data_IF_419315987096
#
_entry.id   IF_419315987096
#
_cell.length_a   1.000
_cell.length_b   1.000
_cell.length_c   1.000
_cell.angle_alpha   90.00
_cell.angle_beta   90.00
_cell.angle_gamma   90.00
#
_symmetry.space_group_name_H-M   'P 1'
#
loop_
_entity.id
_entity.type
_entity.pdbx_description
1 polymer ?
#
# COMPACT_ATOMS: atom_id res chain seq x y z
N UNK A 1 -22.72 -16.90 -0.58
CA UNK A 1 -23.32 -15.54 -1.20
C UNK A 1 -22.39 -15.08 -2.57
N UNK A 2 -23.15 -14.26 -3.52
CA UNK A 2 -22.52 -13.86 -4.77
C UNK A 2 -21.74 -12.52 -4.08
N UNK A 3 -20.79 -12.30 -4.69
CA UNK A 3 -20.03 -10.77 -4.38
C UNK A 3 -19.68 -10.21 -5.69
N UNK A 4 -19.92 -9.11 -5.76
CA UNK A 4 -19.30 -7.81 -6.48
C UNK A 4 -18.39 -7.25 -5.96
N UNK A 5 -17.00 -7.38 -6.70
CA UNK A 5 -15.92 -6.92 -5.94
C UNK A 5 -16.15 -5.73 -7.38
N UNK A 6 -15.73 -4.17 -6.83
CA UNK A 6 -16.17 -3.35 -7.91
C UNK A 6 -14.75 -2.37 -7.14
N UNK A 7 -13.57 -2.05 -8.56
CA UNK A 7 -12.47 -1.60 -8.25
C UNK A 7 -12.35 -0.43 -9.43
N UNK A 8 -11.87 0.64 -9.74
CA UNK A 8 -11.66 1.88 -10.18
C UNK A 8 -10.70 1.47 -11.65
N UNK A 9 -9.95 0.09 -11.22
CA UNK A 9 -9.07 -0.01 -12.68
C UNK A 9 -8.46 -1.47 -12.18
N UNK A 10 -7.39 -1.80 -12.96
CA UNK A 10 -6.45 -3.26 -13.04
C UNK A 10 -5.25 -2.34 -13.51
N UNK A 11 -5.10 -1.55 -13.06
CA UNK A 11 -3.28 -0.84 -12.93
C UNK A 11 -2.75 -1.93 -11.80
N UNK A 12 -1.06 -2.22 -12.22
CA UNK A 12 -0.58 -3.00 -10.96
C UNK A 12 -0.36 -1.79 -10.09
N UNK A 13 -1.09 -1.92 -8.66
CA UNK A 13 -0.75 -1.33 -7.48
C UNK A 13 -1.38 -1.95 -6.30
N UNK A 14 -1.03 -0.85 -5.43
CA UNK A 14 -1.17 -1.73 -3.94
C UNK A 14 -2.81 -1.70 -3.45
N UNK A 15 -3.64 -1.72 -4.09
CA UNK A 15 -5.36 -2.21 -4.31
C UNK A 15 -5.79 -2.90 -4.91
N UNK A 16 -4.78 -3.70 -5.94
CA UNK A 16 -4.93 -4.60 -6.70
C UNK A 16 -4.17 -5.35 -6.29
N UNK A 17 -3.08 -5.86 -6.04
CA UNK A 17 -2.10 -7.24 -5.74
C UNK A 17 -2.89 -7.93 -4.67
N UNK A 18 -3.31 -7.17 -3.80
CA UNK A 18 -3.75 -8.22 -2.86
C UNK A 18 -5.10 -8.95 -2.95
N UNK A 19 -5.68 -8.71 -3.91
CA UNK A 19 -7.14 -8.97 -4.14
C UNK A 19 -7.07 -10.47 -4.21
N UNK A 20 -6.09 -11.21 -4.99
CA UNK A 20 -6.46 -12.81 -4.67
C UNK A 20 -6.32 -13.06 -3.46
N UNK A 21 -5.57 -12.54 -2.47
CA UNK A 21 -5.37 -13.41 -1.25
C UNK A 21 -7.20 -12.94 -0.16
N UNK A 22 -7.52 -11.42 -0.52
CA UNK A 22 -8.51 -10.88 0.09
C UNK A 22 -9.64 -11.88 -0.33
N UNK A 23 -10.35 -12.04 -1.85
CA UNK A 23 -10.84 -13.22 -1.91
C UNK A 23 -10.79 -14.63 -1.95
N UNK A 24 -9.85 -15.19 -1.19
CA UNK A 24 -8.91 -16.33 -0.88
C UNK A 24 -10.00 -16.43 0.18
N UNK A 25 -9.59 -15.40 1.15
CA UNK A 25 -10.62 -15.56 2.65
C UNK A 25 -12.02 -15.31 2.76
N UNK A 26 -12.59 -14.68 1.59
CA UNK A 26 -13.88 -14.77 1.41
C UNK A 26 -14.54 -15.92 0.75
N UNK A 27 -13.66 -16.67 -0.01
CA UNK A 27 -14.27 -17.96 -0.43
C UNK A 27 -14.10 -19.13 0.34
N UNK A 28 -13.13 -19.09 1.22
CA UNK A 28 -13.14 -19.51 2.58
C UNK A 28 -14.41 -19.67 3.61
N UNK A 29 -14.88 -18.56 3.41
CA UNK A 29 -16.04 -18.23 3.95
C UNK A 29 -17.29 -18.48 2.96
N UNK A 30 -17.54 -19.53 1.65
CA UNK A 30 -18.46 -19.89 1.07
C UNK A 30 -18.73 -18.23 -0.04
N UNK A 31 -18.39 -17.29 -0.13
CA UNK A 31 -17.77 -16.36 -1.27
C UNK A 31 -17.55 -16.38 -2.25
N UNK A 32 -18.66 -16.36 -3.53
CA UNK A 32 -18.26 -16.42 -4.83
C UNK A 32 -18.04 -14.91 -5.38
N UNK A 33 -17.13 -14.84 -5.76
CA UNK A 33 -16.44 -13.14 -6.02
C UNK A 33 -16.14 -13.37 -7.23
N UNK A 34 -16.90 -12.35 -7.84
CA UNK A 34 -16.21 -12.06 -10.01
C UNK A 34 -15.95 -10.45 -9.28
N UNK A 35 -15.20 -9.66 -9.89
CA UNK A 35 -14.22 -9.00 -9.99
C UNK A 35 -15.04 -7.75 -10.97
N UNK A 36 -14.86 -6.82 -11.05
CA UNK A 36 -15.90 -5.62 -11.87
C UNK A 36 -14.85 -4.16 -11.66
N UNK A 37 -14.31 -4.18 -13.49
CA UNK A 37 -13.19 -2.87 -13.23
C UNK A 37 -13.68 -1.74 -14.06
N UNK A 38 -13.92 -0.47 -13.42
CA UNK A 38 -14.99 0.56 -14.51
C UNK A 38 -13.69 1.31 -15.36
N UNK A 39 -12.19 0.95 -15.24
CA UNK A 39 -11.59 1.05 -16.51
C UNK A 39 -10.51 -0.16 -16.52
N UNK A 40 -9.91 -0.48 -17.72
CA UNK A 40 -9.04 -1.23 -17.88
C UNK A 40 -7.45 -0.74 -17.43
N UNK A 41 -7.20 0.73 -18.13
CA UNK A 41 -5.89 1.02 -17.79
C UNK A 41 -4.71 0.07 -18.29
N UNK A 42 -4.03 -0.19 -18.15
CA UNK A 42 -3.29 -0.70 -18.26
C UNK A 42 -2.81 -2.61 -18.27
N UNK A 43 -4.37 -2.96 -17.28
CA UNK A 43 -4.49 -4.23 -17.11
C UNK A 43 -3.16 -5.33 -16.47
N UNK A 44 -2.48 -4.68 -16.11
CA UNK A 44 -1.10 -5.39 -15.57
C UNK A 44 -1.73 -6.43 -14.60
N UNK A 45 -2.86 -5.52 -13.59
CA UNK A 45 -3.07 -7.16 -12.62
C UNK A 45 -4.29 -8.08 -13.08
N UNK A 46 -4.68 -8.14 -14.16
CA UNK A 46 -5.38 -9.30 -14.87
C UNK A 46 -5.37 -10.47 -15.16
N UNK A 47 -3.85 -10.75 -15.16
CA UNK A 47 -3.26 -11.95 -15.34
C UNK A 47 -3.45 -12.65 -14.14
N UNK A 48 -2.71 -11.64 -13.21
CA UNK A 48 -2.96 -12.01 -11.53
C UNK A 48 -3.95 -12.72 -10.80
N UNK A 49 -5.19 -11.80 -11.49
CA UNK A 49 -6.43 -12.40 -10.81
C UNK A 49 -6.94 -13.82 -11.74
N UNK A 50 -6.41 -13.80 -12.96
CA UNK A 50 -6.96 -14.91 -13.49
C UNK A 50 -6.35 -16.19 -13.45
N UNK A 51 -4.88 -15.91 -12.97
CA UNK A 51 -4.30 -17.37 -12.63
C UNK A 51 -4.96 -17.45 -10.94
N UNK A 52 -5.63 -17.07 -10.22
CA UNK A 52 -6.42 -17.05 -9.03
C UNK A 52 -7.71 -17.56 -9.33
N UNK A 53 -7.83 -17.66 -10.44
CA UNK A 53 -9.37 -18.49 -10.71
C UNK A 53 -10.11 -17.21 -10.17
N UNK A 54 -9.84 -16.11 -10.50
CA UNK A 54 -11.16 -15.36 -10.29
C UNK A 54 -11.34 -14.71 -11.69
N UNK A 55 -12.77 -14.69 -11.68
CA UNK A 55 -13.57 -13.78 -12.80
C UNK A 55 -13.81 -12.69 -12.77
N UNK A 56 -12.97 -11.98 -13.98
CA UNK A 56 -13.26 -10.90 -14.06
C UNK A 56 -13.91 -10.02 -15.12
N UNK A 57 -14.78 -9.18 -14.85
CA UNK A 57 -15.33 -8.14 -16.35
C UNK A 57 -14.65 -6.80 -16.35
N UNK A 58 -14.16 -6.56 -17.49
CA UNK A 58 -13.47 -5.04 -17.52
C UNK A 58 -14.12 -4.21 -18.30
N UNK A 59 -14.51 -2.99 -17.97
CA UNK A 59 -15.35 -2.03 -19.04
C UNK A 59 -14.24 -1.73 -19.41
N UNK A 60 -14.27 -1.24 -21.21
CA UNK A 60 -13.52 -0.35 -22.10
C UNK A 60 -13.68 1.08 -21.74
N UNK A 61 -13.27 1.99 -21.09
CA UNK A 61 -13.50 3.27 -21.05
C UNK A 61 -12.04 4.39 -19.97
N UNK A 62 -12.82 5.36 -20.14
CA UNK A 62 -11.58 6.15 -19.47
C UNK A 62 -11.72 6.62 -17.80
N UNK A 63 -11.17 6.46 -17.05
CA UNK A 63 -11.24 6.91 -15.51
C UNK A 63 -12.13 8.09 -15.26
N UNK A 64 -12.80 9.30 -16.20
CA UNK A 64 -13.57 10.48 -16.42
C UNK A 64 -14.95 10.27 -16.88
N UNK A 65 -15.23 9.23 -17.43
CA UNK A 65 -16.62 8.79 -17.98
C UNK A 65 -17.95 8.58 -16.90
N UNK A 66 -18.17 8.86 -15.86
CA UNK A 66 -18.66 8.76 -14.72
C UNK A 66 -20.00 8.23 -15.43
N UNK A 67 -20.90 8.57 -15.87
CA UNK A 67 -22.05 8.46 -16.39
C UNK A 67 -22.41 7.05 -17.60
N UNK A 68 -21.40 7.02 -17.94
CA UNK A 68 -21.16 5.53 -19.02
C UNK A 68 -20.47 4.66 -17.92
N UNK A 69 -19.54 4.65 -16.98
CA UNK A 69 -19.50 3.72 -15.82
C UNK A 69 -20.31 3.57 -15.52
N UNK A 70 -21.22 4.51 -14.40
CA UNK A 70 -22.21 3.61 -13.57
C UNK A 70 -23.41 3.36 -14.85
N UNK A 71 -23.79 3.51 -16.02
CA UNK A 71 -24.56 2.95 -16.80
C UNK A 71 -24.45 1.21 -17.08
N UNK A 72 -22.72 0.87 -17.62
CA UNK A 72 -22.29 -0.46 -18.01
C UNK A 72 -22.46 -1.30 -16.05
N UNK A 73 -21.89 -0.23 -14.78
CA UNK A 73 -22.10 -1.02 -13.75
C UNK A 73 -23.31 -1.38 -13.29
N UNK A 74 -24.62 -0.42 -13.51
CA UNK A 74 -26.20 -1.06 -13.57
C UNK A 74 -26.11 -2.19 -13.91
N UNK A 75 -26.24 -2.22 -15.72
CA UNK A 75 -26.30 -3.12 -16.39
C UNK A 75 -25.53 -4.53 -16.06
N UNK A 76 -24.63 -4.75 -15.78
CA UNK A 76 -23.75 -5.75 -14.97
C UNK A 76 -24.41 -6.55 -13.88
N UNK A 77 -24.72 -5.26 -12.86
CA UNK A 77 -25.68 -5.77 -11.73
C UNK A 77 -26.89 -6.24 -12.09
N UNK A 78 -27.04 -5.91 -12.67
CA UNK A 78 -28.63 -6.77 -13.35
C UNK A 78 -28.70 -7.40 -13.80
N UNK A 79 -27.29 -8.12 -14.48
CA UNK A 79 -27.12 -9.45 -14.78
C UNK A 79 -26.78 -10.40 -14.29
N UNK A 80 -25.76 -9.91 -13.22
CA UNK A 80 -24.82 -10.81 -11.99
C UNK A 80 -26.16 -10.50 -11.03
N UNK A 81 -26.80 -10.05 -10.50
CA UNK A 81 -27.20 -10.11 -9.15
C UNK A 81 -26.66 -10.62 -7.97
N UNK A 82 -26.11 -9.45 -8.03
CA UNK A 82 -25.11 -9.63 -6.00
C UNK A 82 -25.97 -9.91 -5.04
N UNK A 83 -25.30 -10.81 -4.13
CA UNK A 83 -26.04 -10.22 -2.82
C UNK A 83 -25.39 -9.02 -1.73
N UNK A 84 -23.98 -9.19 -2.36
CA UNK A 84 -23.01 -8.30 -1.79
C UNK A 84 -22.62 -7.14 -2.94
N UNK A 85 -22.38 -5.74 -2.61
CA UNK A 85 -21.49 -4.92 -3.08
C UNK A 85 -20.10 -4.37 -2.67
N UNK A 86 -19.51 -5.42 -2.80
CA UNK A 86 -17.76 -4.55 -2.32
C UNK A 86 -16.94 -3.47 -3.27
N UNK A 87 -16.65 -2.66 -2.49
CA UNK A 87 -16.26 -1.51 -3.42
C UNK A 87 -14.78 -1.12 -2.83
N UNK A 88 -13.66 -0.94 -3.79
CA UNK A 88 -12.35 -0.38 -3.15
C UNK A 88 -11.69 0.75 -4.18
N UNK A 89 -11.66 1.99 -3.40
CA UNK A 89 -11.14 2.86 -3.97
C UNK A 89 -12.71 4.33 -4.45
N UNK A 90 -12.48 5.48 -4.23
CA UNK A 90 -13.43 6.26 -3.87
C UNK A 90 -14.37 6.30 -5.43
N UNK A 91 -14.20 6.12 -6.72
CA UNK A 91 -15.10 6.44 -7.71
C UNK A 91 -15.71 4.85 -7.66
N UNK A 92 -15.40 3.45 -7.44
CA UNK A 92 -16.26 2.13 -7.11
C UNK A 92 -16.98 2.78 -5.95
N UNK A 93 -16.68 3.22 -4.83
CA UNK A 93 -17.32 3.50 -3.88
C UNK A 93 -19.00 4.06 -4.10
N UNK A 94 -18.65 4.84 -5.04
CA UNK A 94 -19.49 6.38 -5.34
C UNK A 94 -20.89 5.36 -6.20
N UNK A 95 -20.42 5.02 -7.37
CA UNK A 95 -20.70 4.33 -8.16
C UNK A 95 -21.74 3.37 -8.15
N UNK A 96 -20.63 2.58 -7.19
CA UNK A 96 -21.43 0.72 -6.65
C UNK A 96 -22.19 1.11 -5.74
N UNK A 97 -22.43 2.38 -4.77
CA UNK A 97 -23.29 3.06 -3.69
C UNK A 97 -24.66 3.23 -4.50
N UNK A 98 -24.51 3.94 -5.66
CA UNK A 98 -25.90 4.52 -6.36
C UNK A 98 -26.44 3.52 -6.76
N UNK A 99 -25.60 1.98 -7.42
CA UNK A 99 -26.36 0.84 -7.91
C UNK A 99 -26.86 -0.06 -6.30
N UNK A 100 -26.35 0.21 -5.60
CA UNK A 100 -26.41 -0.55 -4.29
C UNK A 100 -28.20 0.13 -3.74
N UNK A 101 -28.34 1.23 -3.79
CA UNK A 101 -29.50 2.04 -3.25
C UNK A 101 -30.36 1.47 -3.81
N UNK A 102 -30.62 1.52 -5.79
CA UNK A 102 -31.14 1.04 -6.12
C UNK A 102 -32.02 -0.32 -6.12
N UNK A 103 -31.17 -0.90 -6.27
CA UNK A 103 -30.88 -2.91 -5.51
C UNK A 103 -31.55 -2.86 -4.06
N UNK A 104 -31.12 -2.09 -3.37
CA UNK A 104 -31.50 -2.29 -2.09
C UNK A 104 -30.40 -3.59 -1.62
N UNK A 105 -29.13 -3.53 -2.05
CA UNK A 105 -28.16 -4.53 -1.72
C UNK A 105 -27.32 -4.06 -0.91
N UNK A 106 -26.83 -5.02 0.14
CA UNK A 106 -25.85 -4.62 1.10
C UNK A 106 -24.26 -4.11 0.32
N UNK A 107 -23.92 -2.96 1.04
CA UNK A 107 -22.55 -2.40 0.45
C UNK A 107 -21.39 -2.91 1.53
N UNK A 108 -20.32 -3.07 1.23
CA UNK A 108 -18.90 -2.99 1.72
C UNK A 108 -18.03 -2.06 1.28
N UNK A 109 -17.36 -0.91 1.68
CA UNK A 109 -16.71 0.29 1.12
C UNK A 109 -15.23 0.00 2.05
N UNK A 110 -14.27 -0.29 0.54
CA UNK A 110 -12.92 -0.25 1.36
C UNK A 110 -11.84 1.27 1.23
N UNK A 111 -11.82 1.86 1.91
CA UNK A 111 -10.82 2.89 2.23
C UNK A 111 -9.29 2.67 2.67
N UNK A 112 -8.38 2.76 1.20
CA UNK A 112 -7.50 2.38 1.04
C UNK A 112 -5.89 3.50 1.53
N UNK A 113 -6.68 4.96 1.67
CA UNK A 113 -5.93 5.83 1.91
C UNK A 113 -6.31 6.94 3.44
N UNK A 114 -4.97 7.50 3.98
CA UNK A 114 -5.37 8.24 4.87
C UNK A 114 -5.07 9.94 4.10
N UNK A 115 -6.10 10.02 2.20
CA UNK A 115 -6.30 11.66 2.26
C UNK A 115 -7.62 11.32 0.98
N UNK A 116 -8.24 12.39 0.86
CA UNK A 116 -9.74 12.34 0.00
C UNK A 116 -9.56 14.01 0.02
N UNK A 117 -9.92 13.86 -1.92
CA UNK A 117 -10.12 15.00 -2.51
C UNK A 117 -11.85 15.62 -1.70
N UNK A 118 -11.40 16.92 -1.31
CA UNK A 118 -12.67 17.50 -0.30
C UNK A 118 -14.13 17.16 -1.05
N UNK A 119 -14.18 17.50 -2.66
CA UNK A 119 -15.48 17.04 -3.09
C UNK A 119 -15.64 15.11 -3.04
N UNK A 120 -14.59 14.33 -3.06
CA UNK A 120 -14.88 13.20 -2.94
C UNK A 120 -15.19 12.54 -1.14
N UNK A 121 -14.35 13.46 -0.04
CA UNK A 121 -14.82 13.36 1.04
C UNK A 121 -16.63 13.91 1.55
N UNK A 122 -16.88 14.79 0.88
CA UNK A 122 -18.33 15.08 1.04
C UNK A 122 -19.41 14.27 0.23
N UNK A 123 -19.04 13.61 -1.06
CA UNK A 123 -19.77 12.27 -1.58
C UNK A 123 -19.66 11.44 -0.85
N UNK A 124 -18.81 10.59 -0.07
CA UNK A 124 -18.50 9.22 0.63
C UNK A 124 -19.36 9.87 1.52
N UNK A 125 -19.48 10.95 2.40
CA UNK A 125 -20.45 11.14 3.97
C UNK A 125 -21.20 10.98 3.16
N UNK A 126 -22.28 11.68 1.97
CA UNK A 126 -23.61 10.92 1.65
C UNK A 126 -24.14 9.12 1.36
N UNK A 127 -22.82 8.84 0.99
CA UNK A 127 -23.13 7.43 1.30
C UNK A 127 -23.19 6.65 2.75
N UNK A 128 -22.85 7.24 3.49
CA UNK A 128 -22.62 7.03 5.05
C UNK A 128 -23.66 5.93 5.55
N UNK A 129 -24.56 6.85 5.59
CA UNK A 129 -26.58 6.59 6.19
C UNK A 129 -26.83 4.63 5.47
N UNK A 130 -25.96 4.50 4.21
CA UNK A 130 -26.70 3.44 3.44
C UNK A 130 -25.12 2.13 3.25
N UNK A 131 -24.63 2.58 4.15
CA UNK A 131 -23.47 1.44 3.68
C UNK A 131 -23.50 0.68 5.24
N UNK A 132 -23.27 -0.63 4.71
CA UNK A 132 -23.32 -1.97 5.74
C UNK A 132 -21.81 -1.70 6.62
N UNK A 133 -20.75 -1.89 6.11
CA UNK A 133 -19.21 -1.59 6.64
C UNK A 133 -18.75 -0.81 5.78
N UNK A 134 -17.31 -0.10 6.55
CA UNK A 134 -16.57 0.39 5.79
C UNK A 134 -14.95 -0.31 6.12
N UNK A 135 -14.14 -0.56 5.24
CA UNK A 135 -13.01 -1.60 5.73
C UNK A 135 -11.86 -0.38 5.54
N UNK A 136 -10.90 -0.54 6.59
CA UNK A 136 -9.52 0.16 6.10
C UNK A 136 -8.61 -0.70 6.09
N UNK A 137 -7.62 -0.47 5.85
CA UNK A 137 -5.90 -1.10 5.58
C UNK A 137 -5.39 -0.75 6.82
N UNK A 138 -5.56 -0.21 7.04
CA UNK A 138 -4.96 0.85 8.75
C UNK A 138 -5.41 1.29 9.88
N UNK A 139 -4.65 1.25 11.21
CA UNK A 139 -5.98 2.26 12.22
C UNK A 139 -6.09 3.50 11.80
N UNK A 140 -4.80 4.29 11.40
CA UNK A 140 -4.55 5.77 10.87
C UNK A 140 -5.72 5.86 9.54
N UNK A 141 -5.55 5.05 9.05
CA UNK A 141 -7.05 5.03 7.94
C UNK A 141 -8.19 5.35 8.44
N UNK A 142 -8.59 4.20 9.31
CA UNK A 142 -9.92 4.12 10.37
C UNK A 142 -9.97 5.80 11.01
N UNK A 143 -8.99 6.26 11.49
CA UNK A 143 -8.94 7.58 12.05
C UNK A 143 -9.06 8.51 11.62
N UNK A 144 -8.36 8.54 10.58
CA UNK A 144 -8.37 9.17 8.84
C UNK A 144 -9.97 9.75 8.75
N UNK A 145 -10.98 8.56 8.45
CA UNK A 145 -12.10 8.21 7.75
C UNK A 145 -13.28 8.24 9.03
N UNK A 146 -12.88 8.20 9.97
CA UNK A 146 -13.97 8.84 11.21
C UNK A 146 -14.19 10.06 11.20
N UNK A 147 -13.01 10.69 11.20
CA UNK A 147 -12.66 12.41 11.40
C UNK A 147 -13.32 13.02 10.08
N UNK A 148 -12.88 12.73 8.71
CA UNK A 148 -13.24 12.96 7.56
C UNK A 148 -15.03 12.57 6.83
N UNK A 149 -14.99 11.37 7.41
CA UNK A 149 -16.40 10.98 6.65
C UNK A 149 -17.61 11.11 7.89
N UNK A 150 -17.07 11.60 9.08
CA UNK A 150 -18.03 11.23 10.24
C UNK A 150 -18.75 10.27 10.67
N UNK A 151 -17.69 8.86 10.68
CA UNK A 151 -18.14 7.38 10.67
C UNK A 151 -17.84 6.98 12.20
N UNK A 152 -18.38 6.30 13.02
CA UNK A 152 -18.12 6.24 14.76
C UNK A 152 -18.37 4.16 14.62
N UNK A 153 -19.08 3.71 14.10
CA UNK A 153 -19.24 2.31 14.66
C UNK A 153 -19.39 1.69 13.56
N UNK A 154 -19.31 1.91 12.10
CA UNK A 154 -19.08 0.67 11.21
C UNK A 154 -18.01 0.87 10.40
N UNK A 155 -16.67 0.81 11.24
CA UNK A 155 -15.49 0.44 11.02
C UNK A 155 -15.09 -1.14 11.09
N UNK A 156 -13.96 -1.60 10.18
CA UNK A 156 -13.68 -2.58 10.58
C UNK A 156 -11.90 -2.17 10.04
N UNK A 157 -11.03 -2.67 10.62
CA UNK A 157 -9.83 -3.08 10.35
C UNK A 157 -9.53 -4.47 9.73
N UNK A 158 -8.66 -4.37 7.90
CA UNK A 158 -8.33 -5.30 7.60
C UNK A 158 -6.98 -4.73 6.69
N UNK A 159 -6.14 -4.52 7.16
CA UNK A 159 -4.93 -4.72 6.15
C UNK A 159 -4.68 -5.36 5.36
N UNK A 160 -4.37 -4.38 3.89
CA UNK A 160 -4.54 -4.84 2.35
C UNK A 160 -2.95 -6.07 2.62
N UNK A 161 -2.24 -5.70 3.18
CA UNK A 161 -0.65 -6.64 2.79
C UNK A 161 -0.79 -7.71 3.92
N UNK A 162 -0.83 -8.60 3.00
CA UNK A 162 -0.17 -10.07 3.56
C UNK A 162 1.53 -10.38 3.36
N UNK A 163 1.77 -10.73 4.35
CA UNK A 163 3.20 -11.11 4.48
C UNK A 163 3.54 -12.47 4.63
N UNK A 164 4.28 -12.57 3.60
CA UNK A 164 4.72 -14.07 2.72
C UNK A 164 5.90 -14.37 3.61
N UNK A 165 5.64 -16.03 4.95
CA UNK A 165 6.97 -16.08 5.31
C UNK A 165 8.21 -16.58 4.51
N UNK A 166 7.45 -17.21 3.41
CA UNK A 166 8.28 -18.10 2.22
C UNK A 166 9.60 -16.83 1.40
N UNK A 167 9.32 -15.53 1.67
CA UNK A 167 9.85 -14.38 0.96
C UNK A 167 10.98 -14.41 1.34
N UNK A 168 11.79 -13.99 0.38
CA UNK A 168 13.29 -14.09 0.01
C UNK A 168 14.28 -13.19 1.59
N UNK A 169 14.98 -13.88 2.06
CA UNK A 169 15.77 -12.64 3.02
C UNK A 169 16.77 -11.87 2.62
N UNK A 170 17.22 -10.63 2.88
CA UNK A 170 18.13 -9.48 2.37
C UNK A 170 19.66 -10.32 2.78
N UNK A 171 20.52 -10.29 2.13
CA UNK A 171 21.77 -10.60 2.42
C UNK A 171 22.56 -9.58 3.62
N UNK A 172 23.28 -10.27 4.44
CA UNK A 172 23.79 -9.22 5.33
C UNK A 172 25.01 -8.47 4.61
N UNK A 173 24.85 -7.60 5.50
CA UNK A 173 26.02 -6.71 5.14
C UNK A 173 27.63 -7.07 5.47
N UNK A 174 28.48 -7.02 4.67
CA UNK A 174 29.73 -8.07 5.46
C UNK A 174 31.11 -6.86 5.44
N UNK A 175 31.92 -7.00 6.50
CA UNK A 175 32.97 -5.98 6.30
C UNK A 175 33.49 -5.54 5.06
N UNK A 176 33.73 -4.53 4.63
CA UNK A 176 34.39 -3.87 3.45
C UNK A 176 33.68 -3.49 2.01
N UNK A 177 31.73 -3.74 2.70
CA UNK A 177 31.25 -3.96 1.17
C UNK A 177 30.08 -2.36 1.86
N UNK A 178 30.09 -1.98 0.65
CA UNK A 178 29.43 -0.35 0.12
C UNK A 178 28.15 -0.94 1.34
N UNK A 179 27.10 0.15 2.20
CA UNK A 179 26.04 0.23 2.59
C UNK A 179 24.69 0.15 1.67
N UNK A 180 24.06 -0.83 1.10
CA UNK A 180 23.22 -0.53 0.04
C UNK A 180 21.72 -0.03 0.95
N UNK A 181 21.32 1.01 0.44
CA UNK A 181 19.80 1.86 0.86
C UNK A 181 19.15 1.60 0.18
N UNK A 182 17.79 1.09 -0.05
CA UNK A 182 16.76 1.41 -0.77
C UNK A 182 15.45 2.15 -0.63
N UNK A 183 14.69 2.47 -1.24
CA UNK A 183 13.64 2.59 -1.34
C UNK A 183 12.61 2.06 -2.42
N UNK A 184 11.82 2.27 -2.39
CA UNK A 184 10.53 1.88 -4.06
C UNK A 184 9.51 2.28 -3.26
N UNK A 185 8.97 2.95 -5.25
CA UNK A 185 7.23 3.50 -5.19
C UNK A 185 7.59 4.29 -6.18
N UNK A 186 6.53 4.72 -6.31
CA UNK A 186 5.69 5.80 -7.68
C UNK A 186 6.90 7.01 -7.33
N UNK A 187 7.53 7.62 -8.27
CA UNK A 187 8.48 9.01 -8.32
C UNK A 187 7.29 9.97 -8.42
N UNK A 188 6.65 10.18 -7.52
CA UNK A 188 5.47 11.60 -6.91
C UNK A 188 5.55 12.47 -6.02
N UNK A 189 5.38 13.87 -5.97
CA UNK A 189 5.41 13.96 -4.63
C UNK A 189 4.55 13.58 -3.07
N UNK A 190 4.09 12.66 -3.18
CA UNK A 190 3.59 11.89 -1.77
C UNK A 190 4.55 11.29 -1.60
N UNK A 191 5.69 10.27 -2.26
CA UNK A 191 6.51 9.74 -1.94
C UNK A 191 7.58 10.75 -1.18
N UNK A 192 7.50 12.10 -1.17
CA UNK A 192 8.40 13.40 -0.44
C UNK A 192 9.99 12.29 -1.11
N UNK A 193 10.81 12.29 -2.27
CA UNK A 193 12.11 11.93 -2.05
C UNK A 193 12.90 13.13 -2.41
N UNK A 194 12.60 14.47 -2.63
CA UNK A 194 13.21 15.16 -2.58
C UNK A 194 13.69 15.85 -1.02
N UNK A 195 13.23 15.29 0.12
CA UNK A 195 13.01 15.12 1.23
C UNK A 195 15.00 14.12 1.83
N UNK A 196 14.52 12.99 1.27
CA UNK A 196 15.22 12.08 1.20
C UNK A 196 17.16 12.05 0.20
N UNK A 197 16.50 12.96 -1.06
CA UNK A 197 18.07 13.48 -1.24
C UNK A 197 18.51 14.71 -0.33
N UNK A 198 17.86 15.71 -0.27
CA UNK A 198 18.24 16.70 1.14
C UNK A 198 19.09 15.87 2.33
N UNK A 199 18.43 14.88 2.95
CA UNK A 199 19.10 14.13 3.84
C UNK A 199 20.20 13.32 3.44
N UNK A 200 20.47 12.88 2.14
CA UNK A 200 21.42 12.17 1.63
C UNK A 200 22.69 13.47 1.59
N UNK A 201 22.34 14.19 1.00
CA UNK A 201 23.09 15.38 1.03
C UNK A 201 23.73 15.91 2.11
N UNK A 202 23.19 15.60 3.31
CA UNK A 202 23.75 15.88 4.10
C UNK A 202 24.90 14.80 4.66
N UNK A 203 25.11 13.72 4.52
CA UNK A 203 25.52 12.24 4.75
C UNK A 203 26.66 12.24 3.68
N UNK A 204 26.83 12.43 2.02
CA UNK A 204 27.51 12.32 1.65
C UNK A 204 28.89 12.45 1.84
N UNK A 205 29.32 13.41 2.31
CA UNK A 205 30.50 13.65 3.13
C UNK A 205 31.07 13.72 4.14
N UNK A 206 30.73 12.99 5.33
CA UNK A 206 30.76 12.80 6.83
C UNK A 206 31.57 11.89 6.67
N UNK A 207 32.69 12.22 7.68
CA UNK A 207 33.96 11.68 7.73
C UNK A 207 33.89 9.96 7.79
N UNK A 208 32.67 10.06 8.90
CA UNK A 208 32.86 8.87 9.73
C UNK A 208 31.69 7.67 9.43
N UNK A 209 31.41 7.60 8.30
CA UNK A 209 30.45 6.84 7.85
C UNK A 209 31.02 5.90 6.79
N UNK A 210 30.74 4.52 6.37
CA UNK A 210 31.06 3.93 5.63
C UNK A 210 30.95 4.12 4.49
N UNK A 211 31.18 3.88 3.34
CA UNK A 211 30.63 4.04 1.88
C UNK A 211 29.05 3.58 1.64
N UNK A 212 28.61 4.23 1.53
CA UNK A 212 27.12 3.82 0.99
C UNK A 212 26.55 4.18 -0.58
N UNK A 213 25.41 3.73 -0.63
CA UNK A 213 24.71 4.07 -2.12
C UNK A 213 23.59 3.62 -1.47
N UNK A 214 22.34 5.17 -2.12
CA UNK A 214 20.94 4.63 -2.09
C UNK A 214 20.28 4.31 -3.67
N UNK A 215 19.45 3.36 -3.92
CA UNK A 215 18.85 3.29 -5.25
C UNK A 215 17.45 3.27 -4.60
N UNK A 216 16.50 4.34 -4.95
CA UNK A 216 15.07 4.82 -5.54
C UNK A 216 14.75 4.07 -6.81
N UNK A 217 14.00 2.91 -6.13
CA UNK A 217 13.47 2.00 -7.71
C UNK A 217 11.92 2.36 -7.74
N UNK A 218 11.18 2.93 -8.78
CA UNK A 218 10.38 3.04 -9.37
C UNK A 218 10.40 3.96 -11.02
N UNK A 219 9.07 4.75 -10.82
CA UNK A 219 8.84 5.58 -11.67
C UNK A 219 7.49 6.69 -12.12
N UNK A 220 8.07 7.58 -12.62
CA UNK A 220 6.87 8.66 -12.17
C UNK A 220 7.18 9.69 -12.94
N UNK A 221 5.81 11.11 -12.42
CA UNK A 221 6.53 12.60 -13.44
C UNK A 221 7.57 13.01 -12.31
N UNK A 222 8.27 12.75 -11.32
CA UNK A 222 9.44 13.20 -11.13
C UNK A 222 10.47 12.62 -11.18
N UNK A 223 10.67 11.49 -11.65
CA UNK A 223 11.85 10.91 -12.54
C UNK A 223 12.95 12.02 -13.04
N UNK A 224 12.97 13.29 -14.29
CA UNK A 224 13.54 14.18 -14.26
C UNK A 224 13.93 14.82 -13.50
N UNK A 225 13.12 15.42 -12.44
CA UNK A 225 13.73 16.59 -11.84
C UNK A 225 13.93 15.91 -10.25
N UNK A 226 14.15 14.38 -10.52
CA UNK A 226 15.37 13.93 -9.09
C UNK A 226 16.58 13.64 -9.68
N UNK A 227 16.56 13.44 -11.07
CA UNK A 227 17.50 13.02 -11.95
C UNK A 227 18.31 13.95 -11.65
N UNK A 228 17.99 15.22 -12.04
CA UNK A 228 18.49 16.39 -12.45
C UNK A 228 19.16 16.88 -10.70
N UNK A 229 18.75 16.80 -9.62
CA UNK A 229 18.71 17.17 -7.96
C UNK A 229 20.13 16.03 -7.71
N UNK A 230 20.23 15.20 -8.10
CA UNK A 230 21.16 13.84 -7.81
C UNK A 230 22.25 14.43 -8.69
N UNK A 231 22.44 14.80 -9.55
CA UNK A 231 23.31 14.96 -11.10
C UNK A 231 24.16 16.19 -10.26
N UNK A 232 23.61 17.47 -10.23
CA UNK A 232 23.41 18.60 -9.14
C UNK A 232 24.25 18.78 -7.89
N UNK A 233 23.99 17.49 -7.13
CA UNK A 233 24.55 17.31 -6.01
C UNK A 233 25.41 16.39 -5.54
N UNK A 234 25.96 15.76 -6.94
CA UNK A 234 26.61 14.49 -7.02
C UNK A 234 26.44 13.89 -5.83
N UNK A 235 25.16 13.23 -5.76
CA UNK A 235 24.71 12.28 -4.93
C UNK A 235 24.88 11.01 -5.27
N UNK A 236 25.22 10.17 -4.16
CA UNK A 236 24.93 8.39 -3.97
C UNK A 236 23.76 8.18 -4.20
N UNK A 237 23.04 8.44 -5.43
CA UNK A 237 21.41 7.72 -5.47
C UNK A 237 21.81 7.62 -6.93
N UNK A 238 20.65 6.06 -7.49
CA UNK A 238 20.89 5.50 -8.08
C UNK A 238 19.41 5.53 -8.59
N UNK A 239 18.65 5.72 -9.82
CA UNK A 239 17.23 5.59 -10.02
C UNK A 239 17.33 4.42 -11.16
N UNK A 240 17.34 3.50 -11.03
CA UNK A 240 16.95 1.99 -11.52
C UNK A 240 15.86 2.01 -12.70
N UNK A 241 15.15 2.83 -12.65
CA UNK A 241 13.80 2.90 -12.77
C UNK A 241 12.55 2.25 -12.02
N UNK A 242 11.83 1.19 -13.09
CA UNK A 242 10.17 0.44 -12.82
C UNK A 242 11.41 -1.33 -12.46
N UNK A 243 10.80 -1.45 -11.23
CA UNK A 243 10.70 -2.78 -11.17
C UNK A 243 9.35 -3.92 -11.26
N UNK A 244 9.48 -5.04 -11.80
CA UNK A 244 8.47 -5.66 -11.82
C UNK A 244 8.58 -6.72 -10.60
N UNK A 245 9.83 -6.99 -10.24
CA UNK A 245 10.63 -8.14 -9.07
C UNK A 245 10.66 -6.91 -7.69
N UNK A 246 9.57 -6.85 -7.37
CA UNK A 246 10.17 -5.63 -6.04
C UNK A 246 10.90 -6.77 -4.72
N UNK A 247 10.58 -7.92 -4.67
CA UNK A 247 11.56 -8.62 -3.61
C UNK A 247 12.86 -8.75 -4.22
N UNK A 248 12.87 -9.05 -5.62
CA UNK A 248 14.16 -9.50 -5.76
C UNK A 248 15.45 -7.97 -5.29
N UNK A 249 14.53 -6.90 -5.79
CA UNK A 249 15.00 -5.51 -5.68
C UNK A 249 15.63 -5.80 -4.22
N UNK A 250 14.35 -5.39 -3.12
CA UNK A 250 14.91 -5.42 -2.08
C UNK A 250 15.33 -6.35 -1.19
N UNK A 251 15.75 -7.45 -1.48
CA UNK A 251 16.86 -8.47 -1.11
C UNK A 251 18.69 -8.41 -0.94
N UNK A 252 18.27 -7.15 -2.32
CA UNK A 252 19.73 -6.61 -2.29
C UNK A 252 20.34 -5.65 -1.78
N UNK A 253 19.76 -5.04 -0.57
CA UNK A 253 19.44 -3.88 0.27
C UNK A 253 19.84 -4.54 1.79
N UNK A 254 20.30 -3.15 2.56
CA UNK A 254 20.86 -3.54 3.68
C UNK A 254 19.71 -2.61 4.82
N UNK A 255 19.29 -2.05 4.02
CA UNK A 255 18.44 -1.13 4.67
C UNK A 255 17.21 -0.39 3.73
N UNK A 256 16.32 0.24 4.18
CA UNK A 256 15.20 0.54 3.85
C UNK A 256 14.56 1.50 3.98
N UNK A 257 14.12 2.84 2.73
CA UNK A 257 13.72 3.93 3.92
C UNK A 257 12.99 4.43 3.22
N UNK A 258 11.45 5.41 3.32
CA UNK A 258 10.33 5.59 3.02
C UNK A 258 10.12 7.07 3.54
N UNK A 259 10.10 8.27 2.74
CA UNK A 259 10.05 9.48 3.43
C UNK A 259 8.84 10.06 3.15
N UNK A 260 7.74 9.19 2.76
CA UNK A 260 6.29 9.38 2.27
C UNK A 260 5.83 10.75 3.19
N UNK A 261 4.94 11.79 2.82
CA UNK A 261 3.79 12.64 3.23
C UNK A 261 2.95 12.14 4.14
N UNK A 262 2.33 10.62 3.03
CA UNK A 262 0.76 9.97 3.62
C UNK A 262 1.09 8.44 2.75
N UNK A 263 0.21 7.84 3.63
CA UNK A 263 0.50 6.20 2.90
C UNK A 263 -0.81 6.27 3.50
N UNK A 264 -1.00 4.57 2.67
CA UNK A 264 -2.29 3.85 3.65
C UNK A 264 -1.94 2.78 4.41
N UNK A 265 -1.45 1.90 3.76
CA UNK A 265 -0.35 0.42 4.84
C UNK A 265 0.97 0.63 4.49
N UNK A 266 1.48 1.33 3.19
CA UNK A 266 2.96 1.52 2.51
C UNK A 266 3.32 -0.12 2.51
N UNK A 267 2.72 -0.64 1.74
CA UNK A 267 3.34 -1.77 1.32
C UNK A 267 4.51 -2.32 0.65
N UNK A 268 5.39 -1.27 0.28
CA UNK A 268 6.99 -1.46 -0.15
C UNK A 268 7.54 -1.11 1.29
N UNK A 269 7.12 -0.74 2.19
CA UNK A 269 7.86 -0.70 3.58
C UNK A 269 7.59 -2.15 4.26
N UNK A 270 6.44 -2.42 4.12
CA UNK A 270 6.69 -4.06 5.09
C UNK A 270 6.56 -5.06 3.70
N UNK A 271 6.62 -4.84 2.91
CA UNK A 271 7.35 -5.80 2.00
C UNK A 271 9.08 -5.80 1.92
N UNK A 272 9.70 -4.54 2.61
CA UNK A 272 11.20 -4.80 2.54
C UNK A 272 11.31 -5.19 4.33
N UNK A 273 10.47 -4.67 5.60
CA UNK A 273 10.37 -5.64 6.57
C UNK A 273 10.37 -7.40 6.30
N UNK A 274 9.75 -7.67 5.58
CA UNK A 274 9.46 -9.30 5.55
C UNK A 274 11.16 -9.72 5.17
N UNK A 275 11.67 -8.93 4.08
CA UNK A 275 12.49 -9.38 3.44
C UNK A 275 13.93 -9.13 4.72
N UNK A 276 13.45 -8.67 5.94
CA UNK A 276 14.53 -8.61 7.20
C UNK A 276 14.91 -7.75 6.89
N UNK A 277 14.90 -6.45 6.30
CA UNK A 277 15.16 -5.22 6.45
C UNK A 277 14.98 -4.44 7.50
N UNK A 278 15.73 -3.80 8.21
CA UNK A 278 15.12 -2.81 8.86
C UNK A 278 14.56 -1.49 8.52
N UNK A 279 13.99 -0.73 8.69
CA UNK A 279 13.18 0.35 7.83
C UNK A 279 13.64 1.64 9.00
N UNK A 280 13.83 2.51 7.97
CA UNK A 280 14.05 3.89 8.45
C UNK A 280 12.37 5.15 7.77
N UNK A 281 11.47 5.36 8.45
CA UNK A 281 10.55 6.10 7.77
C UNK A 281 9.66 7.32 8.34
N UNK A 282 9.07 7.83 7.76
CA UNK A 282 7.83 8.56 8.27
C UNK A 282 6.69 8.09 8.76
N UNK A 283 6.22 9.29 9.91
CA UNK A 283 4.97 8.29 10.54
C UNK A 283 3.46 8.35 9.97
N UNK A 284 3.94 7.65 8.57
CA UNK A 284 2.57 7.88 7.35
C UNK A 284 2.23 5.98 7.14
N UNK A 285 1.34 6.06 6.97
CA UNK A 285 0.05 4.98 7.21
C UNK A 285 0.27 4.06 8.11
N UNK A 286 0.32 2.63 8.41
CA UNK A 286 0.93 1.95 9.12
C UNK A 286 2.10 2.28 9.48
N UNK A 287 3.00 2.09 8.99
CA UNK A 287 4.66 2.12 9.58
C UNK A 287 5.02 2.60 11.43
N UNK A 288 4.17 3.84 11.31
CA UNK A 288 4.41 3.98 13.21
C UNK A 288 3.80 2.48 13.76
N UNK A 289 2.61 1.85 13.39
CA UNK A 289 2.53 0.77 14.45
C UNK A 289 2.97 -0.29 14.38
N UNK A 290 3.82 -0.60 12.83
CA UNK A 290 4.84 -1.46 12.00
C UNK A 290 6.37 -1.66 12.84
N UNK A 291 6.48 -0.13 12.85
CA UNK A 291 8.27 -0.13 13.28
C UNK A 291 8.32 -0.06 15.15
N UNK A 292 8.98 -0.28 15.60
CA UNK A 292 9.13 -0.23 16.66
C UNK A 292 10.93 0.48 16.73
N UNK A 293 11.00 1.24 16.95
CA UNK A 293 12.22 2.68 16.91
C UNK A 293 12.93 2.10 17.73
N UNK A 294 14.17 2.13 17.47
CA UNK A 294 15.43 1.60 17.52
C UNK A 294 15.64 0.27 17.74
N UNK A 295 14.48 -0.55 18.04
CA UNK A 295 14.41 -2.01 17.81
C UNK A 295 14.24 -2.91 16.28
N UNK A 296 13.32 -2.07 15.45
CA UNK A 296 13.19 -2.32 14.07
C UNK A 296 13.49 -1.58 12.46
N UNK A 297 13.62 -0.28 13.70
CA UNK A 297 13.80 0.80 12.49
C UNK A 297 14.04 1.99 13.14
N UNK A 298 13.70 3.25 12.56
CA UNK A 298 13.49 4.42 12.90
C UNK A 298 12.63 5.27 12.62
N UNK A 299 11.87 5.86 13.29
CA UNK A 299 11.16 6.83 12.81
C UNK A 299 10.82 8.43 12.98
N UNK A 300 10.94 8.94 11.79
CA UNK A 300 11.38 10.36 11.84
C UNK A 300 10.39 11.51 11.57
N UNK A 301 10.42 12.36 11.86
CA UNK A 301 9.00 13.58 11.69
C UNK A 301 8.89 13.94 10.25
N UNK A 302 7.90 13.94 9.65
CA UNK A 302 7.50 14.47 8.44
C UNK A 302 8.54 16.00 7.96
N UNK A 303 8.60 16.23 6.48
CA UNK A 303 9.68 17.15 6.38
C UNK A 303 10.95 17.57 6.32
N UNK A 304 11.43 16.80 7.42
CA UNK A 304 12.83 16.81 8.24
C UNK A 304 14.10 16.31 7.43
N UNK A 305 14.28 16.37 6.73
CA UNK A 305 15.43 16.32 5.65
C UNK A 305 16.68 16.03 7.36
N UNK A 306 17.26 16.71 8.48
CA UNK A 306 18.07 16.19 9.20
C UNK A 306 17.83 15.44 10.01
N UNK A 307 16.75 15.33 10.33
CA UNK A 307 16.26 14.15 11.24
C UNK A 307 16.11 13.00 10.39
N UNK A 308 16.31 12.70 9.23
CA UNK A 308 16.26 11.71 8.27
C UNK A 308 17.65 11.23 8.24
N UNK A 309 18.52 12.28 8.28
CA UNK A 309 20.23 12.18 7.83
C UNK A 309 20.46 11.49 9.50
N UNK A 310 20.30 12.09 9.87
CA UNK A 310 20.62 11.58 11.77
C UNK A 310 20.23 10.08 12.19
N UNK A 311 18.98 9.89 11.61
CA UNK A 311 18.47 8.43 11.64
C UNK A 311 19.14 7.34 10.99
N UNK A 312 19.70 7.83 9.32
CA UNK A 312 20.46 7.20 8.70
C UNK A 312 21.64 6.82 9.24
N UNK A 313 22.71 8.16 9.67
CA UNK A 313 23.64 7.90 9.81
C UNK A 313 24.13 7.15 11.25
N UNK A 314 23.08 6.92 12.37
CA UNK A 314 22.96 6.17 13.28
C UNK A 314 23.12 4.34 12.75
N UNK A 315 21.97 4.08 11.38
CA UNK A 315 21.90 2.73 11.30
C UNK A 315 23.53 2.31 10.14
N UNK A 316 23.97 3.31 9.40
CA UNK A 316 24.98 3.14 8.46
C UNK A 316 26.36 3.64 9.66
N UNK A 317 26.48 3.90 10.44
CA UNK A 317 27.55 3.66 11.32
C UNK A 317 27.72 2.42 11.90
N UNK A 318 26.97 1.71 12.07
CA UNK A 318 26.86 0.04 12.35
C UNK A 318 26.48 -0.95 11.44
N UNK A 319 26.75 -0.87 10.51
CA UNK A 319 26.17 -1.71 9.52
C UNK A 319 25.91 -3.03 9.99
N UNK A 320 27.05 -4.23 10.68
CA UNK A 320 26.62 -5.40 11.54
C UNK A 320 26.08 -5.45 12.09
N UNK A 321 24.85 -4.29 12.66
CA UNK A 321 23.52 -4.91 13.46
C UNK A 321 22.81 -4.70 12.57
N UNK A 322 22.62 -4.01 11.69
CA UNK A 322 21.44 -4.26 10.49
C UNK A 322 20.96 -5.52 10.59
N UNK A 323 21.46 -6.70 10.26
CA UNK A 323 21.15 -7.92 10.44
C UNK A 323 19.98 -8.34 11.30
N UNK A 324 20.22 -8.12 12.37
CA UNK A 324 19.97 -8.68 13.55
C UNK A 324 18.56 -7.56 13.87
N UNK A 325 18.53 -6.46 13.37
CA UNK A 325 17.41 -5.08 13.45
C UNK A 325 16.48 -5.77 12.44
N UNK A 326 16.99 -6.38 11.20
CA UNK A 326 16.00 -6.85 10.11
C UNK A 326 14.99 -8.34 10.23
N UNK A 327 16.05 -8.97 10.89
CA UNK A 327 15.25 -10.23 11.56
C UNK A 327 14.62 -9.87 12.42
N UNK A 328 14.25 -8.97 13.71
CA UNK A 328 13.48 -8.30 14.55
C UNK A 328 12.19 -7.83 13.87
N UNK A 329 12.93 -6.93 12.79
CA UNK A 329 11.64 -6.59 11.88
C UNK A 329 11.09 -7.55 10.92
N UNK A 330 11.60 -8.60 10.23
CA UNK A 330 10.60 -9.34 9.58
C UNK A 330 9.90 -10.12 10.88
N UNK A 331 10.20 -10.95 11.90
CA UNK A 331 9.69 -11.55 12.98
C UNK A 331 8.02 -10.12 13.30
N UNK A 332 8.14 -9.27 13.68
CA UNK A 332 7.44 -8.33 13.79
C UNK A 332 6.18 -8.07 12.77
N UNK A 333 6.86 -7.98 11.72
CA UNK A 333 5.85 -8.10 10.16
C UNK A 333 5.22 -9.50 9.99
N UNK A 334 5.72 -10.52 10.05
CA UNK A 334 4.86 -11.96 10.14
C UNK A 334 3.79 -12.05 11.20
N UNK A 335 4.50 -11.75 12.17
CA UNK A 335 3.37 -11.77 13.78
C UNK A 335 2.29 -10.68 13.30
N UNK A 336 2.30 -9.57 12.51
CA UNK A 336 1.03 -9.04 12.44
C UNK A 336 0.27 -8.93 11.16
N UNK A 337 0.94 -9.34 10.14
CA UNK A 337 0.31 -9.48 8.91
C UNK A 337 0.75 -10.94 7.99
N UNK A 338 1.13 -11.52 8.79
CA UNK A 338 1.64 -13.18 8.11
C UNK A 338 0.31 -13.66 8.03
N UNK A 339 0.04 -14.75 7.11
CA UNK A 339 -1.41 -15.22 6.74
C UNK A 339 -2.33 -15.40 7.58
N UNK A 340 -2.28 -16.02 8.62
CA UNK A 340 -3.05 -16.76 10.06
C UNK A 340 -3.38 -15.21 10.28
N UNK A 341 -3.02 -14.00 10.96
CA UNK A 341 -3.15 -12.67 11.27
C UNK A 341 -4.16 -11.98 10.02
N UNK A 342 -3.90 -12.49 8.67
CA UNK A 342 -4.53 -11.71 7.70
C UNK A 342 -5.93 -12.48 7.45
N UNK A 343 -6.03 -13.78 7.76
CA UNK A 343 -7.01 -15.00 7.63
C UNK A 343 -8.17 -14.17 8.87
N UNK A 344 -7.37 -14.24 9.82
CA UNK A 344 -8.04 -13.67 11.05
C UNK A 344 -8.73 -12.61 11.30
N UNK A 345 -8.12 -10.89 10.70
CA UNK A 345 -8.50 -10.00 10.38
C UNK A 345 -9.64 -9.89 9.39
N UNK A 346 -9.40 -10.75 8.40
CA UNK A 346 -10.71 -11.05 6.82
C UNK A 346 -11.22 -11.58 7.49
N UNK A 347 -11.38 -12.48 8.69
CA UNK A 347 -12.61 -13.63 9.17
C UNK A 347 -13.33 -12.35 10.07
N UNK A 348 -12.88 -11.52 10.54
CA UNK A 348 -13.42 -10.79 11.95
C UNK A 348 -14.50 -9.35 11.05
N UNK A 349 -13.80 -9.23 10.14
CA UNK A 349 -14.45 -8.15 9.16
C UNK A 349 -15.61 -8.95 8.40
N UNK A 350 -15.69 -9.76 7.86
CA UNK A 350 -16.96 -10.68 7.10
C UNK A 350 -17.54 -11.15 8.46
N UNK A 351 -17.13 -11.27 9.39
CA UNK A 351 -18.53 -11.93 10.54
C UNK A 351 -19.51 -10.94 11.10
N UNK A 352 -18.99 -9.48 10.45
CA UNK A 352 -19.54 -8.24 10.54
C UNK A 352 -20.46 -8.32 9.85
N UNK A 353 -21.03 -9.01 8.65
CA UNK A 353 -21.67 -8.38 7.31
C UNK A 353 -22.56 -9.95 7.59
N UNK A 354 -24.01 -8.79 7.59
CA UNK A 354 -24.98 -9.94 7.10
C UNK A 354 -25.33 -10.85 6.55
N UNK A 355 -25.81 -12.17 6.61
CA UNK A 355 -25.07 -13.76 5.55
C UNK A 355 -23.99 -14.20 5.53
N UNK A 356 -22.55 -13.41 5.87
CA UNK A 356 -21.33 -14.13 5.61
C UNK A 356 -21.08 -15.38 6.92
#
# INVERSE_FOLDING_TARGET
>A
MKIAYIINSLECGGAQLPIPDIVSVMRARGGDVTVFALARKDGLAIPLLEAAGIPVRVREGTTRDHIAAYRWLRDEMETFQPDLIWTSLSRATLLGQLVALRRKTPTVHWQHCGRLKKANAFLLRLCRPYTTLWVADSQSVITFAAKELGLSDNFAAWPIFRADPDAPIATPWKEGEIVRIGSLGRLNPVKAYDILCDAVALLKDHPDLPPFRLQIAGDGPLHAALQARITAGNLPIDLPGYTSKPMDFLKTLHLYVQSSHWEGMCVAGHEAMTCGLPVVATPAGELPSSILDGETGRIVPFDNAPALADALADLISRPADLAAMGERSRKRVLERFGPEAFTRNGNAVLDRIPGF
#
